data_IF_753781984165
#
_entry.id   IF_753781984165
#
_cell.length_a   1.000
_cell.length_b   1.000
_cell.length_c   1.000
_cell.angle_alpha   90.00
_cell.angle_beta   90.00
_cell.angle_gamma   90.00
#
_symmetry.space_group_name_H-M   'P 1'
#
loop_
_entity.id
_entity.type
_entity.pdbx_description
1 polymer ?
#
# COMPACT_ATOMS: atom_id res chain seq x y z
N UNK A 1 -11.60 -28.57 -23.93
CA UNK A 1 -11.98 -27.81 -22.28
C UNK A 1 -13.33 -29.21 -22.41
N UNK A 2 -13.36 -29.03 -20.79
CA UNK A 2 -14.75 -29.56 -20.87
C UNK A 2 -15.95 -28.91 -19.95
N UNK A 3 -16.99 -29.56 -20.60
CA UNK A 3 -18.06 -28.46 -19.97
C UNK A 3 -18.46 -28.98 -18.49
N UNK A 4 -19.04 -28.09 -18.22
CA UNK A 4 -19.62 -27.49 -16.79
C UNK A 4 -19.82 -29.21 -15.60
N UNK A 5 -20.80 -29.59 -16.76
CA UNK A 5 -21.35 -31.16 -16.44
C UNK A 5 -20.33 -32.03 -16.60
N UNK A 6 -19.09 -31.75 -17.44
CA UNK A 6 -18.35 -33.15 -17.46
C UNK A 6 -17.22 -32.96 -16.35
N UNK A 7 -16.82 -31.64 -16.16
CA UNK A 7 -15.76 -31.36 -15.07
C UNK A 7 -16.73 -32.08 -13.67
N UNK A 8 -17.49 -31.71 -13.68
CA UNK A 8 -18.18 -31.73 -12.18
C UNK A 8 -18.66 -33.64 -11.73
N UNK A 9 -18.01 -34.14 -13.03
CA UNK A 9 -18.69 -35.41 -13.26
C UNK A 9 -17.49 -36.19 -12.58
N UNK A 10 -15.94 -35.09 -12.70
CA UNK A 10 -14.50 -35.70 -12.17
C UNK A 10 -14.40 -35.78 -10.79
N UNK A 11 -13.57 -36.67 -10.50
CA UNK A 11 -12.86 -37.01 -9.27
C UNK A 11 -12.22 -35.56 -8.50
N UNK A 12 -13.18 -34.63 -7.43
CA UNK A 12 -12.25 -33.62 -6.87
C UNK A 12 -11.16 -34.12 -6.14
N UNK A 13 -10.35 -33.02 -6.02
CA UNK A 13 -8.82 -33.75 -5.32
C UNK A 13 -8.42 -31.86 -4.54
N UNK A 14 -7.73 -32.05 -3.87
CA UNK A 14 -7.25 -31.15 -2.98
C UNK A 14 -5.62 -30.39 -2.70
N UNK A 15 -5.29 -31.01 -3.55
CA UNK A 15 -4.06 -30.27 -4.23
C UNK A 15 -3.28 -31.06 -5.31
N UNK A 16 -2.35 -30.97 -6.01
CA UNK A 16 -1.81 -31.49 -7.28
C UNK A 16 -0.37 -31.13 -7.45
N UNK A 17 0.57 -31.86 -7.71
CA UNK A 17 1.96 -32.04 -8.19
C UNK A 17 1.78 -31.92 -9.42
N UNK A 18 2.58 -30.98 -10.11
CA UNK A 18 3.17 -30.71 -11.32
C UNK A 18 4.34 -30.03 -11.75
N UNK A 19 5.16 -31.22 -12.54
CA UNK A 19 6.64 -30.25 -13.01
C UNK A 19 6.74 -29.28 -14.16
N UNK A 20 6.96 -28.20 -14.15
CA UNK A 20 7.27 -27.35 -15.29
C UNK A 20 8.79 -27.49 -15.72
N UNK A 21 8.86 -27.10 -16.88
CA UNK A 21 10.58 -26.97 -17.59
C UNK A 21 10.51 -25.38 -17.35
N UNK A 22 11.22 -25.36 -16.64
CA UNK A 22 11.99 -23.75 -16.28
C UNK A 22 13.15 -23.13 -17.24
N UNK A 23 13.36 -22.68 -18.31
CA UNK A 23 14.76 -22.59 -18.66
C UNK A 23 15.03 -21.62 -17.30
N UNK A 24 16.63 -22.48 -17.52
CA UNK A 24 17.48 -21.94 -16.56
C UNK A 24 17.96 -19.86 -16.90
N UNK A 25 17.25 -19.09 -16.17
CA UNK A 25 17.57 -17.61 -16.35
C UNK A 25 18.76 -17.52 -15.09
N UNK A 26 19.16 -16.93 -16.06
CA UNK A 26 20.61 -16.29 -15.12
C UNK A 26 21.95 -17.04 -15.10
N UNK A 27 23.00 -17.73 -15.66
CA UNK A 27 23.71 -18.34 -16.45
C UNK A 27 24.53 -17.80 -17.29
N UNK A 28 24.66 -16.39 -17.23
CA UNK A 28 25.30 -15.62 -17.97
C UNK A 28 27.18 -15.88 -17.72
N UNK A 29 27.53 -17.14 -18.20
CA UNK A 29 28.88 -17.22 -18.08
C UNK A 29 29.78 -16.03 -18.14
N UNK A 30 30.01 -15.34 -17.57
CA UNK A 30 30.52 -13.89 -17.20
C UNK A 30 32.07 -14.37 -18.43
N UNK A 31 32.12 -14.36 -19.73
CA UNK A 31 33.07 -14.33 -20.88
C UNK A 31 33.94 -13.60 -20.48
N UNK A 32 34.67 -13.05 -19.60
CA UNK A 32 36.13 -12.75 -19.32
C UNK A 32 37.20 -13.47 -19.63
N UNK A 33 37.48 -13.43 -21.26
CA UNK A 33 37.95 -14.57 -21.70
C UNK A 33 39.28 -13.45 -22.75
N UNK A 34 39.66 -12.48 -22.76
CA UNK A 34 40.34 -12.26 -23.92
C UNK A 34 41.74 -12.50 -23.98
N UNK A 35 42.01 -13.26 -25.20
CA UNK A 35 43.26 -13.73 -26.16
C UNK A 35 42.67 -14.94 -26.65
N UNK A 36 43.48 -15.23 -27.87
CA UNK A 36 43.63 -14.23 -29.14
C UNK A 36 44.14 -14.61 -30.56
N UNK A 37 44.03 -14.94 -31.45
CA UNK A 37 43.92 -15.14 -32.64
C UNK A 37 43.65 -17.08 -32.31
N UNK A 38 43.11 -17.58 -34.47
CA UNK A 38 43.80 -17.24 -35.77
C UNK A 38 42.75 -17.97 -36.36
N UNK A 39 42.61 -17.17 -37.52
CA UNK A 39 42.14 -17.43 -38.44
C UNK A 39 41.67 -19.03 -38.87
N UNK A 40 40.26 -19.15 -38.79
CA UNK A 40 39.82 -20.72 -39.79
C UNK A 40 38.04 -20.37 -40.03
N UNK A 41 37.68 -20.05 -41.14
CA UNK A 41 36.39 -20.32 -42.02
C UNK A 41 35.88 -21.42 -41.43
N UNK A 42 35.02 -22.02 -40.53
CA UNK A 42 34.26 -22.90 -40.43
C UNK A 42 32.73 -22.71 -39.47
N UNK A 43 31.84 -22.60 -40.20
CA UNK A 43 30.19 -22.47 -40.14
C UNK A 43 29.80 -24.05 -39.15
N UNK A 44 29.89 -23.87 -38.38
CA UNK A 44 29.29 -25.24 -37.06
C UNK A 44 28.17 -24.54 -36.69
N UNK A 45 27.02 -24.73 -37.24
CA UNK A 45 25.68 -24.50 -36.22
C UNK A 45 25.61 -25.76 -35.15
N UNK A 46 26.55 -24.96 -34.06
CA UNK A 46 26.52 -25.48 -32.57
C UNK A 46 24.68 -25.14 -32.25
N UNK A 47 23.64 -25.62 -32.00
CA UNK A 47 22.64 -25.87 -31.33
C UNK A 47 22.94 -25.69 -29.80
N UNK A 48 22.96 -24.44 -29.40
CA UNK A 48 23.22 -24.68 -27.66
C UNK A 48 22.12 -24.77 -27.16
N UNK A 49 21.56 -26.03 -26.66
CA UNK A 49 20.73 -26.86 -26.20
C UNK A 49 20.62 -25.96 -24.52
N UNK A 50 19.55 -24.82 -24.68
CA UNK A 50 19.33 -24.23 -23.34
C UNK A 50 18.89 -25.15 -22.22
N UNK A 51 19.99 -25.10 -21.25
CA UNK A 51 20.21 -26.41 -19.90
C UNK A 51 18.13 -26.02 -19.15
N UNK A 52 17.07 -26.79 -19.45
CA UNK A 52 16.30 -26.55 -18.94
C UNK A 52 16.05 -27.26 -17.08
N UNK A 53 15.90 -26.54 -16.48
CA UNK A 53 15.77 -27.13 -14.70
C UNK A 53 14.22 -27.51 -14.96
N UNK A 54 14.08 -28.54 -14.75
CA UNK A 54 12.33 -29.57 -13.83
C UNK A 54 12.12 -28.70 -12.31
N UNK A 55 10.74 -27.81 -12.64
CA UNK A 55 10.90 -27.35 -11.24
C UNK A 55 9.61 -28.44 -10.98
N UNK A 56 9.03 -28.35 -9.61
CA UNK A 56 8.07 -29.12 -9.26
C UNK A 56 7.05 -28.33 -8.17
N UNK A 57 6.53 -27.79 -9.10
CA UNK A 57 5.12 -27.07 -7.94
C UNK A 57 3.95 -28.06 -7.60
N UNK A 58 3.43 -27.71 -6.02
CA UNK A 58 2.57 -27.73 -5.40
C UNK A 58 1.53 -26.92 -5.31
N UNK A 59 0.09 -27.24 -6.25
CA UNK A 59 -0.78 -25.96 -5.98
C UNK A 59 -2.54 -26.51 -5.83
N UNK A 60 -3.34 -26.02 -5.16
CA UNK A 60 -4.21 -26.10 -3.92
C UNK A 60 -5.58 -24.70 -4.41
N UNK A 61 -6.56 -25.19 -4.66
CA UNK A 61 -7.62 -24.13 -4.34
C UNK A 61 -7.39 -22.92 -3.73
N UNK A 62 -7.19 -21.52 -4.29
CA UNK A 62 -7.04 -20.40 -3.70
C UNK A 62 -5.69 -19.94 -3.97
N UNK A 63 -4.68 -20.60 -4.77
CA UNK A 63 -3.55 -20.12 -4.84
C UNK A 63 -4.07 -19.31 -6.31
N UNK A 64 -3.15 -18.51 -6.57
CA UNK A 64 -2.77 -17.40 -7.84
C UNK A 64 -1.78 -18.28 -8.52
N UNK A 65 -1.93 -18.37 -9.95
CA UNK A 65 -1.09 -18.76 -10.99
C UNK A 65 -0.86 -18.41 -12.05
N UNK A 66 0.27 -18.47 -12.68
CA UNK A 66 0.07 -17.64 -14.17
C UNK A 66 0.28 -18.77 -15.15
N UNK A 67 -0.66 -18.18 -16.01
CA UNK A 67 -0.82 -19.32 -17.23
C UNK A 67 0.02 -18.75 -18.36
N UNK A 68 -0.12 -20.12 -19.42
CA UNK A 68 0.76 -20.26 -20.46
C UNK A 68 0.10 -19.22 -21.56
N UNK A 69 0.77 -18.36 -21.92
CA UNK A 69 0.27 -17.44 -23.06
C UNK A 69 1.36 -16.54 -24.06
N UNK A 70 0.77 -16.39 -25.20
CA UNK A 70 1.76 -15.43 -26.12
C UNK A 70 2.32 -14.22 -25.48
N UNK A 71 2.14 -13.92 -24.42
CA UNK A 71 2.33 -12.54 -23.93
C UNK A 71 3.50 -12.90 -22.20
N UNK A 72 3.99 -14.15 -22.12
CA UNK A 72 4.37 -14.72 -21.21
C UNK A 72 5.78 -13.76 -20.88
N UNK A 73 6.50 -12.95 -21.38
CA UNK A 73 7.80 -11.68 -21.30
C UNK A 73 7.25 -10.27 -21.11
N UNK A 74 5.90 -10.10 -21.33
CA UNK A 74 5.26 -8.75 -20.98
C UNK A 74 4.40 -8.85 -19.98
N UNK A 75 4.10 -7.27 -19.29
CA UNK A 75 2.86 -7.48 -18.16
C UNK A 75 1.79 -8.00 -18.80
N UNK A 76 1.89 -8.56 -19.49
CA UNK A 76 0.15 -8.96 -19.91
C UNK A 76 0.10 -10.85 -19.85
N UNK A 77 1.13 -10.70 -18.70
CA UNK A 77 0.69 -12.45 -18.31
C UNK A 77 -0.60 -12.81 -17.96
N UNK A 78 -1.47 -14.03 -18.33
CA UNK A 78 -2.41 -14.79 -18.03
C UNK A 78 -2.31 -14.67 -16.81
N UNK A 79 -3.56 -14.14 -15.33
CA UNK A 79 -2.92 -14.22 -14.48
C UNK A 79 -4.73 -15.16 -14.25
N UNK A 80 -4.59 -15.87 -13.37
CA UNK A 80 -5.65 -16.54 -12.47
C UNK A 80 -5.68 -17.14 -11.52
N UNK A 81 -6.93 -17.13 -10.76
CA UNK A 81 -7.16 -17.71 -9.20
C UNK A 81 -7.81 -19.16 -8.96
N UNK A 82 -6.84 -20.40 -8.88
CA UNK A 82 -7.33 -21.85 -8.95
C UNK A 82 -8.86 -21.80 -7.93
N UNK A 83 -10.02 -22.12 -8.30
CA UNK A 83 -10.71 -22.53 -7.37
C UNK A 83 -10.96 -23.71 -7.22
N UNK A 84 -11.38 -24.92 -8.33
CA UNK A 84 -11.44 -26.27 -7.63
C UNK A 84 -10.18 -26.83 -8.90
N UNK A 85 -10.05 -28.22 -8.33
CA UNK A 85 -9.18 -28.85 -9.18
C UNK A 85 -10.15 -29.93 -9.10
N UNK A 86 -9.76 -31.18 -10.13
CA UNK A 86 -10.51 -32.24 -10.70
C UNK A 86 -9.72 -32.94 -11.60
N UNK A 87 -9.46 -34.49 -10.86
CA UNK A 87 -8.56 -35.18 -12.29
C UNK A 87 -9.53 -36.15 -13.10
N UNK A 88 -9.60 -36.06 -14.20
CA UNK A 88 -10.15 -37.15 -14.94
C UNK A 88 -9.51 -38.63 -15.17
N UNK A 89 -10.86 -39.29 -14.22
CA UNK A 89 -10.51 -41.12 -14.15
C UNK A 89 -9.34 -41.46 -15.43
N UNK A 90 -8.76 -41.99 -15.37
CA UNK A 90 -8.39 -42.80 -16.35
C UNK A 90 -9.05 -43.69 -17.23
N UNK A 91 -9.51 -42.96 -18.60
CA UNK A 91 -10.30 -43.92 -19.70
C UNK A 91 -9.37 -45.36 -19.71
N UNK A 92 -9.50 -46.27 -19.45
CA UNK A 92 -9.08 -47.23 -19.59
C UNK A 92 -8.82 -47.83 -21.16
N UNK A 93 -8.21 -47.43 -22.04
CA UNK A 93 -7.71 -47.51 -23.31
C UNK A 93 -8.18 -49.11 -23.48
N UNK A 94 -9.46 -48.93 -24.46
CA UNK A 94 -9.68 -50.32 -24.72
C UNK A 94 -8.94 -51.26 -25.40
N UNK A 95 -7.27 -50.79 -26.03
CA UNK A 95 -6.24 -51.23 -26.41
C UNK A 95 -4.68 -51.20 -25.05
N UNK A 96 -4.88 -51.65 -24.75
CA UNK A 96 -4.07 -51.82 -23.62
C UNK A 96 -2.37 -51.65 -24.23
N UNK A 97 -2.05 -50.33 -24.41
CA UNK A 97 -0.68 -49.96 -25.20
C UNK A 97 -0.26 -49.34 -23.62
N UNK A 98 0.67 -50.15 -23.34
CA UNK A 98 0.96 -50.30 -21.59
C UNK A 98 2.17 -48.81 -21.85
N UNK A 99 2.18 -47.80 -22.63
CA UNK A 99 3.95 -47.39 -22.69
C UNK A 99 3.41 -46.16 -22.18
N UNK A 100 2.17 -45.40 -22.51
CA UNK A 100 1.93 -44.20 -22.19
C UNK A 100 1.95 -43.85 -20.85
N UNK A 101 2.69 -43.61 -20.22
CA UNK A 101 3.37 -43.36 -18.45
C UNK A 101 2.02 -42.37 -18.04
N UNK A 102 1.07 -43.12 -17.40
CA UNK A 102 -0.05 -43.02 -16.72
C UNK A 102 -0.73 -41.43 -15.79
N UNK A 103 -0.23 -40.19 -16.54
CA UNK A 103 0.05 -39.12 -16.12
C UNK A 103 -1.39 -38.99 -16.01
N UNK A 104 -2.84 -39.17 -15.11
CA UNK A 104 -3.93 -38.67 -14.84
C UNK A 104 -3.73 -37.07 -15.20
N UNK A 105 -4.86 -36.87 -16.22
CA UNK A 105 -5.13 -35.41 -16.38
C UNK A 105 -5.66 -34.60 -15.75
N UNK A 106 -5.29 -33.92 -14.75
CA UNK A 106 -6.37 -32.45 -14.12
C UNK A 106 -6.43 -31.27 -14.71
N UNK A 107 -7.77 -31.21 -14.26
CA UNK A 107 -8.01 -30.05 -14.89
C UNK A 107 -8.68 -28.99 -13.96
N UNK A 108 -8.25 -27.95 -13.99
CA UNK A 108 -8.80 -26.63 -13.06
C UNK A 108 -9.94 -25.69 -13.75
N UNK A 109 -10.35 -25.25 -12.31
CA UNK A 109 -11.62 -24.04 -12.70
C UNK A 109 -10.66 -23.18 -12.41
N UNK A 110 -10.45 -22.29 -13.01
CA UNK A 110 -10.26 -20.60 -12.74
C UNK A 110 -10.68 -19.56 -12.97
N UNK A 111 -10.48 -18.98 -11.90
CA UNK A 111 -11.25 -17.39 -11.87
C UNK A 111 -10.04 -16.23 -12.13
N UNK A 112 -10.49 -15.28 -13.08
CA UNK A 112 -10.10 -14.81 -14.05
C UNK A 112 -8.78 -13.24 -13.83
N UNK A 113 -7.96 -12.96 -13.40
CA UNK A 113 -7.26 -11.42 -13.33
C UNK A 113 -6.91 -10.91 -14.25
N UNK A 114 -7.90 -9.84 -14.86
CA UNK A 114 -7.71 -9.24 -16.30
C UNK A 114 -6.50 -7.90 -16.03
N UNK A 115 -5.48 -8.12 -16.63
CA UNK A 115 -4.75 -6.67 -17.57
C UNK A 115 -5.11 -5.56 -17.61
N UNK A 116 -4.83 -4.26 -16.93
CA UNK A 116 -5.02 -3.09 -17.70
C UNK A 116 -5.23 -2.86 -19.47
N UNK A 117 -4.78 -4.01 -20.22
CA UNK A 117 -4.52 -4.08 -21.71
C UNK A 117 -5.79 -4.82 -21.72
N UNK A 118 -6.22 -5.85 -21.15
CA UNK A 118 -7.71 -7.00 -21.58
C UNK A 118 -8.65 -5.86 -21.30
N UNK A 119 -8.24 -5.10 -20.32
CA UNK A 119 -9.82 -4.37 -19.38
C UNK A 119 -9.81 -3.07 -20.84
N UNK A 120 -8.65 -2.86 -21.25
CA UNK A 120 -9.09 -1.60 -22.82
C UNK A 120 -10.08 -2.00 -23.52
N UNK A 121 -9.48 -3.31 -23.91
CA UNK A 121 -10.38 -4.20 -24.86
C UNK A 121 -12.12 -4.36 -24.42
N UNK A 122 -12.35 -4.64 -23.04
CA UNK A 122 -13.24 -4.98 -22.84
C UNK A 122 -14.18 -3.92 -22.38
N UNK A 123 -13.49 -2.62 -21.97
CA UNK A 123 -14.39 -1.88 -21.72
C UNK A 123 -14.44 -0.27 -22.33
N UNK A 124 -15.16 0.09 -22.93
CA UNK A 124 -14.37 1.20 -24.15
C UNK A 124 -13.94 2.91 -23.04
N UNK A 125 -14.96 2.95 -21.92
CA UNK A 125 -14.45 3.72 -21.25
C UNK A 125 -12.90 4.00 -20.42
N UNK A 126 -12.68 2.54 -20.45
CA UNK A 126 -11.39 2.39 -19.51
C UNK A 126 -9.91 2.97 -20.38
N UNK A 127 -8.71 3.59 -19.37
CA UNK A 127 -7.64 4.07 -19.80
C UNK A 127 -6.42 3.75 -19.18
N UNK A 128 -5.90 2.43 -20.28
CA UNK A 128 -4.63 1.65 -19.25
C UNK A 128 -3.65 2.07 -18.73
N UNK A 129 -3.44 3.72 -18.83
CA UNK A 129 -2.54 4.65 -17.90
C UNK A 129 -3.15 5.11 -16.82
N UNK A 130 -4.48 4.67 -16.18
CA UNK A 130 -4.96 4.29 -14.56
C UNK A 130 -4.35 3.12 -13.98
N UNK A 131 -4.01 2.21 -14.94
CA UNK A 131 -3.72 0.78 -14.17
C UNK A 131 -1.78 0.59 -14.29
N UNK A 132 -1.56 -0.09 -13.21
CA UNK A 132 0.35 0.22 -13.32
C UNK A 132 0.17 -1.40 -13.80
N UNK A 133 1.45 -1.37 -14.26
CA UNK A 133 1.59 -2.92 -15.12
C UNK A 133 1.70 -4.52 -15.22
N UNK A 134 1.49 -4.55 -13.74
CA UNK A 134 1.58 -5.75 -12.79
C UNK A 134 0.11 -5.22 -12.06
N UNK A 135 -0.77 -4.78 -12.49
CA UNK A 135 -1.85 -4.43 -11.64
C UNK A 135 -2.88 -5.25 -12.67
N UNK A 136 -4.01 -6.18 -11.39
CA UNK A 136 -4.98 -7.11 -12.09
C UNK A 136 -5.89 -6.33 -11.55
N UNK A 137 -7.31 -6.12 -12.20
CA UNK A 137 -8.99 -6.68 -12.20
C UNK A 137 -9.28 -7.70 -11.63
N UNK A 138 -9.33 -8.16 -10.60
CA UNK A 138 -10.43 -9.83 -10.31
C UNK A 138 -11.60 -9.90 -10.87
N UNK A 139 -11.74 -11.16 -11.37
CA UNK A 139 -13.48 -10.95 -12.26
C UNK A 139 -14.00 -12.20 -11.37
N UNK A 140 -15.50 -11.80 -11.41
CA UNK A 140 -16.22 -13.10 -11.31
C UNK A 140 -16.31 -14.43 -12.73
N UNK A 141 -15.54 -14.33 -13.84
CA UNK A 141 -15.33 -14.64 -14.64
C UNK A 141 -14.63 -15.96 -14.59
N UNK A 142 -15.23 -17.32 -14.99
CA UNK A 142 -14.14 -18.83 -14.53
C UNK A 142 -14.08 -19.41 -16.08
N UNK A 143 -12.96 -20.06 -16.03
CA UNK A 143 -13.02 -21.17 -16.95
C UNK A 143 -12.61 -22.56 -16.66
N UNK A 144 -12.25 -23.63 -17.78
CA UNK A 144 -11.45 -25.30 -17.29
C UNK A 144 -10.37 -24.58 -18.12
N UNK A 145 -9.27 -24.77 -17.49
CA UNK A 145 -7.63 -24.64 -17.86
C UNK A 145 -7.14 -26.40 -17.35
N UNK A 146 -6.56 -26.77 -18.19
CA UNK A 146 -5.54 -28.00 -18.07
C UNK A 146 -4.10 -27.55 -16.91
N UNK A 147 -3.76 -28.48 -16.11
CA UNK A 147 -3.03 -27.85 -14.99
C UNK A 147 -1.40 -27.82 -16.03
N UNK A 148 -1.26 -28.73 -16.69
CA UNK A 148 -0.49 -28.20 -18.23
C UNK A 148 -0.22 -26.87 -18.86
N UNK A 149 -0.97 -26.23 -18.45
CA UNK A 149 -0.84 -24.79 -18.78
C UNK A 149 -0.36 -24.19 -17.64
N UNK A 150 -0.07 -24.45 -16.72
CA UNK A 150 0.27 -23.46 -15.58
C UNK A 150 1.73 -23.08 -15.71
N UNK A 151 2.23 -21.95 -15.58
CA UNK A 151 4.07 -22.17 -15.82
C UNK A 151 4.29 -21.21 -14.65
N UNK A 152 3.64 -20.76 -13.36
CA UNK A 152 4.18 -20.63 -12.05
C UNK A 152 2.85 -19.88 -11.16
N UNK A 153 3.35 -20.12 -9.89
CA UNK A 153 2.52 -19.87 -8.32
C UNK A 153 3.04 -18.27 -8.29
N UNK A 154 2.63 -17.60 -8.18
CA UNK A 154 2.42 -16.25 -7.69
C UNK A 154 1.65 -15.80 -7.06
N UNK A 155 1.89 -14.20 -6.05
CA UNK A 155 1.17 -14.04 -5.23
C UNK A 155 0.75 -13.03 -5.64
N UNK A 156 -1.04 -13.08 -5.98
CA UNK A 156 -1.51 -11.79 -6.54
C UNK A 156 -1.66 -10.92 -4.91
N UNK A 157 -1.34 -9.64 -4.67
CA UNK A 157 -1.77 -8.97 -3.18
C UNK A 157 -2.58 -8.44 -3.45
N UNK A 158 -3.49 -8.11 -2.46
CA UNK A 158 -4.44 -7.52 -2.28
C UNK A 158 -4.14 -5.93 -1.89
N UNK A 159 -4.57 -4.96 -2.73
CA UNK A 159 -4.00 -3.53 -2.56
C UNK A 159 -5.02 -3.02 -1.85
N UNK A 160 -5.41 -2.89 -0.45
CA UNK A 160 -6.79 -1.33 0.06
C UNK A 160 -5.67 0.14 -0.13
N UNK A 161 -6.02 0.50 -0.46
CA UNK A 161 -6.36 1.92 -0.88
C UNK A 161 -6.39 2.77 0.76
N UNK A 162 -7.38 2.38 2.14
CA UNK A 162 -7.41 2.84 3.13
C UNK A 162 -6.82 1.74 4.18
N UNK A 163 -5.96 0.84 3.83
CA UNK A 163 -4.97 0.14 5.04
C UNK A 163 -4.08 1.17 5.65
N UNK A 164 -3.41 0.93 6.86
CA UNK A 164 -2.74 1.31 7.79
C UNK A 164 -1.20 0.31 7.57
N UNK A 165 -1.80 -0.57 6.72
CA UNK A 165 -0.58 -1.72 6.51
C UNK A 165 -0.18 -2.28 5.32
N UNK A 166 -0.35 -1.61 3.79
CA UNK A 166 -0.41 -2.10 2.50
C UNK A 166 0.57 -2.77 2.72
N UNK A 167 0.86 -3.60 1.14
CA UNK A 167 1.86 -4.44 0.87
C UNK A 167 2.65 -3.91 0.22
N UNK A 168 4.15 -4.39 0.70
CA UNK A 168 5.15 -3.55 -0.33
C UNK A 168 5.57 -4.00 -1.53
N UNK A 169 4.54 -3.55 -2.67
CA UNK A 169 5.19 -4.02 -3.96
C UNK A 169 6.50 -3.32 -4.65
N UNK A 170 6.64 -4.25 -5.44
CA UNK A 170 8.44 -4.33 -6.14
C UNK A 170 7.17 -3.97 -7.77
N UNK A 171 8.14 -3.64 -8.26
CA UNK A 171 7.22 -3.25 -9.68
C UNK A 171 6.86 -4.12 -10.82
N UNK A 172 7.04 -5.54 -10.40
CA UNK A 172 6.81 -6.77 -10.88
C UNK A 172 6.08 -7.44 -10.29
N UNK A 173 5.82 -6.79 -9.16
CA UNK A 173 4.67 -7.63 -8.17
C UNK A 173 3.28 -7.68 -8.50
N UNK A 174 2.55 -8.90 -9.13
CA UNK A 174 1.27 -9.20 -9.10
C UNK A 174 0.28 -8.13 -8.08
N UNK A 175 -0.92 -7.23 -8.27
CA UNK A 175 -1.60 -6.90 -7.24
C UNK A 175 -2.77 -6.40 -8.16
N UNK A 176 -3.89 -6.51 -7.00
CA UNK A 176 -5.23 -6.42 -7.13
C UNK A 176 -5.85 -5.32 -6.04
N UNK A 177 -6.29 -4.05 -6.90
CA UNK A 177 -7.64 -3.16 -5.55
C UNK A 177 -8.84 -2.70 -6.00
N UNK A 178 -9.12 -3.52 -7.38
CA UNK A 178 -10.43 -3.76 -8.38
C UNK A 178 -10.48 -4.82 -8.56
N UNK A 179 -12.42 -5.04 -8.48
CA UNK A 179 -13.13 -6.00 -8.64
C UNK A 179 -13.68 -5.87 -10.38
N UNK A 180 -13.47 -6.58 -11.07
CA UNK A 180 -14.13 -6.43 -12.92
C UNK A 180 -16.00 -7.26 -12.70
N UNK A 181 -16.23 -6.60 -12.72
CA UNK A 181 -17.85 -7.03 -13.35
C UNK A 181 -17.71 -7.82 -14.64
N UNK A 182 -17.55 -8.88 -15.12
CA UNK A 182 -17.12 -8.68 -16.41
C UNK A 182 -18.19 -8.77 -17.36
N UNK A 183 -19.66 -9.75 -16.89
CA UNK A 183 -21.05 -9.10 -17.44
C UNK A 183 -21.52 -7.90 -17.57
N UNK A 184 -21.06 -6.99 -16.56
CA UNK A 184 -21.12 -5.13 -16.67
C UNK A 184 -20.27 -4.87 -17.15
N UNK A 185 -19.36 -5.10 -18.03
CA UNK A 185 -18.19 -4.51 -18.67
C UNK A 185 -18.11 -3.11 -17.47
N UNK A 186 -17.47 -3.64 -15.92
CA UNK A 186 -17.62 -2.49 -14.73
C UNK A 186 -16.71 -2.28 -14.10
N UNK A 187 -15.84 -1.93 -13.31
CA UNK A 187 -14.73 -1.92 -12.27
C UNK A 187 -15.11 -1.13 -11.19
N UNK A 188 -14.97 -2.16 -10.23
CA UNK A 188 -15.30 -1.31 -8.82
C UNK A 188 -14.41 -2.06 -7.80
N UNK A 189 -13.75 -0.99 -6.71
CA UNK A 189 -13.54 0.41 -7.09
C UNK A 189 -13.19 0.59 -8.55
N UNK A 190 -13.20 1.53 -9.26
CA UNK A 190 -12.40 2.25 -10.40
C UNK A 190 -11.04 3.03 -9.85
N UNK A 191 -9.81 2.36 -10.60
CA UNK A 191 -8.91 3.11 -9.68
C UNK A 191 -9.11 4.71 -10.03
N UNK A 192 -8.70 5.39 -9.10
CA UNK A 192 -8.82 6.54 -8.49
C UNK A 192 -10.01 7.39 -8.04
N UNK A 193 -11.20 6.57 -7.84
CA UNK A 193 -12.64 6.70 -7.67
C UNK A 193 -12.67 6.37 -6.26
N UNK A 194 -11.69 5.93 -5.26
CA UNK A 194 -11.45 5.45 -3.61
C UNK A 194 -10.46 6.71 -3.23
N UNK A 195 -9.85 7.46 -4.39
CA UNK A 195 -9.31 8.20 -4.09
C UNK A 195 -9.18 9.98 -3.84
N UNK A 196 -8.74 10.88 -3.24
CA UNK A 196 -8.98 11.91 -3.08
C UNK A 196 -10.57 12.35 -2.77
N UNK A 197 -11.10 13.75 -3.34
CA UNK A 197 -12.29 14.27 -3.59
C UNK A 197 -12.74 14.08 -4.85
N UNK A 198 -13.92 12.65 -4.70
CA UNK A 198 -14.64 12.35 -6.01
C UNK A 198 -15.51 14.13 -6.96
N UNK A 199 -15.19 13.59 -8.10
CA UNK A 199 -15.72 14.85 -8.85
C UNK A 199 -15.14 16.38 -8.94
N UNK A 200 -13.94 16.45 -7.70
CA UNK A 200 -13.63 17.26 -7.35
C UNK A 200 -11.81 17.40 -8.15
N UNK A 201 -11.16 16.02 -7.56
CA UNK A 201 -9.72 15.99 -8.66
C UNK A 201 -10.02 15.75 -9.99
N UNK A 202 -8.86 16.63 -10.54
CA UNK A 202 -8.77 16.67 -12.20
C UNK A 202 -7.62 15.55 -12.18
N UNK A 203 -7.24 15.09 -11.22
CA UNK A 203 -5.85 14.02 -11.57
C UNK A 203 -6.43 12.52 -11.45
N UNK A 204 -6.19 11.49 -12.68
CA UNK A 204 -6.27 10.27 -12.90
C UNK A 204 -5.75 9.95 -11.01
N UNK A 205 -6.39 8.01 -11.00
CA UNK A 205 -5.85 7.33 -10.15
C UNK A 205 -4.71 7.31 -9.38
N UNK A 206 -3.61 7.50 -8.55
CA UNK A 206 -2.45 6.85 -7.68
C UNK A 206 -2.41 5.84 -8.81
N UNK A 207 -1.19 5.65 -9.45
CA UNK A 207 -0.65 5.22 -10.27
C UNK A 207 1.09 4.37 -9.52
N UNK A 208 1.33 3.53 -9.19
CA UNK A 208 2.25 3.06 -7.98
C UNK A 208 3.37 2.84 -8.92
N UNK A 209 3.61 2.27 -10.25
CA UNK A 209 4.58 2.11 -11.18
C UNK A 209 4.16 3.05 -12.46
N UNK A 210 4.07 4.08 -12.77
CA UNK A 210 4.36 4.87 -13.98
C UNK A 210 5.68 4.13 -14.82
N UNK A 211 5.16 4.42 -16.29
CA UNK A 211 6.10 3.80 -17.17
C UNK A 211 6.96 4.92 -17.30
N UNK A 212 7.16 6.41 -17.43
CA UNK A 212 8.16 7.51 -17.17
C UNK A 212 7.94 7.70 -15.60
N UNK A 213 9.09 7.26 -15.13
CA UNK A 213 9.47 7.61 -13.51
C UNK A 213 9.66 9.23 -13.40
N UNK A 214 10.28 9.61 -14.34
CA UNK A 214 10.73 11.31 -14.45
C UNK A 214 9.40 11.85 -15.17
N UNK A 215 8.65 12.10 -15.53
CA UNK A 215 7.98 12.73 -16.15
C UNK A 215 6.69 13.58 -15.41
N UNK A 216 6.65 13.31 -14.09
CA UNK A 216 6.37 14.32 -12.97
C UNK A 216 6.36 13.60 -11.22
N UNK A 217 7.52 13.41 -10.73
CA UNK A 217 7.15 12.69 -9.76
C UNK A 217 6.71 13.89 -8.71
N UNK A 218 6.39 15.01 -8.53
CA UNK A 218 6.28 16.08 -7.44
C UNK A 218 4.91 16.33 -7.20
N UNK A 219 4.20 16.30 -8.62
CA UNK A 219 2.36 16.37 -9.14
C UNK A 219 1.72 14.99 -8.42
N UNK A 220 2.15 14.09 -8.02
CA UNK A 220 2.01 12.47 -7.67
C UNK A 220 2.24 12.18 -6.44
N UNK A 221 2.61 13.37 -5.16
CA UNK A 221 2.66 13.00 -4.15
C UNK A 221 1.54 13.01 -3.60
N UNK A 222 1.06 12.13 -2.48
CA UNK A 222 -0.21 12.05 -1.91
C UNK A 222 -0.42 12.18 -0.25
N UNK A 223 -0.96 12.86 0.20
CA UNK A 223 -1.14 12.55 1.99
C UNK A 223 -2.32 11.77 2.74
N UNK A 224 -2.20 10.88 3.38
CA UNK A 224 -3.02 9.87 3.93
C UNK A 224 -3.68 10.60 4.93
N UNK A 225 -5.09 10.57 5.12
CA UNK A 225 -6.01 10.88 6.88
C UNK A 225 -5.98 9.62 7.22
N UNK A 226 -5.67 9.53 8.27
CA UNK A 226 -5.48 7.88 8.85
C UNK A 226 -6.54 7.64 10.33
N UNK A 227 -7.33 8.47 9.94
CA UNK A 227 -8.70 8.91 10.81
C UNK A 227 -9.60 7.75 9.91
N UNK A 228 -10.54 7.23 10.54
CA UNK A 228 -11.13 5.64 10.44
C UNK A 228 -12.44 6.45 9.71
N UNK A 229 -12.94 7.54 9.91
CA UNK A 229 -14.10 7.90 8.76
C UNK A 229 -13.41 8.00 7.50
N UNK A 230 -12.40 8.87 7.60
CA UNK A 230 -11.72 9.25 6.23
C UNK A 230 -10.89 8.43 5.31
N UNK A 231 -9.65 7.32 6.09
CA UNK A 231 -8.67 6.67 5.34
C UNK A 231 -8.48 7.00 3.83
N UNK A 232 -7.96 7.89 3.69
CA UNK A 232 -8.28 8.54 2.15
C UNK A 232 -7.20 9.29 1.95
N UNK A 233 -6.23 9.10 0.94
CA UNK A 233 -5.84 10.10 0.18
C UNK A 233 -5.52 10.99 -0.84
N UNK A 234 -4.85 12.00 -0.66
CA UNK A 234 -5.42 13.43 -1.15
C UNK A 234 -4.23 14.11 -2.06
N UNK A 235 -4.19 14.65 -3.04
CA UNK A 235 -2.81 14.83 -4.10
C UNK A 235 -2.48 16.10 -3.30
N UNK A 236 -1.32 16.08 -3.45
CA UNK A 236 -0.74 17.50 -2.90
C UNK A 236 -1.13 18.96 -3.05
N UNK A 237 -1.32 19.07 -4.80
CA UNK A 237 -1.57 19.96 -6.02
C UNK A 237 -3.52 20.48 -5.45
N UNK A 238 -4.56 18.83 -5.73
CA UNK A 238 -5.76 19.33 -4.64
C UNK A 238 -5.73 19.92 -3.08
N UNK A 239 -5.22 19.47 -2.58
CA UNK A 239 -4.51 20.21 -1.44
C UNK A 239 -4.57 21.98 -1.24
N UNK A 240 -3.40 21.57 -1.86
CA UNK A 240 -3.31 23.62 -2.35
C UNK A 240 -4.42 23.89 -2.72
N UNK A 241 -4.77 23.84 -3.91
CA UNK A 241 -5.92 24.37 -4.78
C UNK A 241 -7.10 24.51 -4.38
N UNK A 242 -7.60 23.15 -2.94
CA UNK A 242 -8.74 23.82 -2.16
C UNK A 242 -8.36 24.69 -0.95
N UNK A 243 -7.12 25.17 -0.57
CA UNK A 243 -6.49 25.94 0.21
C UNK A 243 -6.66 25.25 1.68
N UNK A 244 -6.50 24.22 1.38
CA UNK A 244 -6.15 22.80 2.55
C UNK A 244 -4.88 22.93 2.98
N UNK A 245 -4.32 24.18 3.39
CA UNK A 245 -3.06 24.38 3.63
C UNK A 245 -3.43 24.59 5.06
N UNK A 246 -2.51 24.05 5.51
CA UNK A 246 -2.12 24.94 7.25
C UNK A 246 -1.81 25.97 7.16
N UNK A 247 -2.63 26.73 8.09
CA UNK A 247 -2.22 28.51 7.98
C UNK A 247 -1.14 28.49 8.91
N UNK A 248 0.44 28.79 8.74
CA UNK A 248 1.34 28.75 9.99
C UNK A 248 1.00 30.01 10.51
N UNK A 249 0.55 31.19 10.20
CA UNK A 249 -0.04 32.26 10.85
C UNK A 249 -1.17 32.05 11.77
N UNK A 250 -1.50 30.95 11.88
CA UNK A 250 -2.46 30.74 12.69
C UNK A 250 -2.23 30.43 14.54
N UNK A 251 -2.85 30.90 15.20
CA UNK A 251 -2.15 31.31 16.37
C UNK A 251 -2.86 29.25 17.22
N UNK A 252 -1.77 28.55 16.69
CA UNK A 252 -2.11 27.08 17.38
C UNK A 252 -1.22 26.58 18.55
N UNK A 253 -1.69 26.27 19.70
CA UNK A 253 -1.07 26.16 20.75
C UNK A 253 0.41 24.83 20.69
N UNK A 254 0.14 24.27 19.85
CA UNK A 254 1.17 23.47 19.82
C UNK A 254 1.49 23.64 18.48
N UNK A 255 2.96 22.75 18.10
CA UNK A 255 3.57 22.49 16.47
C UNK A 255 3.15 21.88 15.95
N UNK A 256 2.94 21.70 14.62
CA UNK A 256 2.78 20.70 13.59
C UNK A 256 2.93 19.22 14.01
N UNK A 257 4.33 19.20 14.46
CA UNK A 257 4.07 17.47 14.71
C UNK A 257 3.54 17.01 15.91
N UNK A 258 2.83 17.60 16.89
CA UNK A 258 1.93 17.71 18.06
C UNK A 258 0.77 17.16 17.05
N UNK A 259 -0.07 18.52 16.36
CA UNK A 259 -0.85 18.24 16.02
C UNK A 259 -1.27 17.15 14.80
N UNK A 260 0.01 16.64 14.01
CA UNK A 260 -0.34 15.64 13.76
C UNK A 260 -0.41 14.29 14.37
N UNK A 261 0.52 14.22 15.68
CA UNK A 261 0.03 12.77 16.78
C UNK A 261 -1.35 13.09 17.19
N UNK A 262 -2.47 14.31 16.85
CA UNK A 262 -3.98 14.60 17.50
C UNK A 262 -4.76 13.26 17.01
N UNK A 263 -4.28 13.00 15.39
CA UNK A 263 -4.81 11.87 14.55
C UNK A 263 -4.54 11.20 14.59
N UNK A 264 -5.45 10.19 15.32
CA UNK A 264 -5.09 8.97 15.80
C UNK A 264 -5.81 7.89 14.76
N UNK A 265 -5.24 6.87 14.53
CA UNK A 265 -5.31 5.96 13.31
C UNK A 265 -6.29 4.79 13.48
N UNK A 266 -6.80 4.49 14.73
CA UNK A 266 -7.29 3.65 15.23
C UNK A 266 -8.97 4.16 15.66
N UNK A 267 -8.83 5.40 15.65
CA UNK A 267 -10.04 5.99 16.25
C UNK A 267 -10.53 7.42 15.41
N UNK A 268 -11.89 7.23 15.52
CA UNK A 268 -12.51 8.56 15.32
C UNK A 268 -11.94 9.68 15.23
N UNK A 269 -12.14 10.21 16.64
CA UNK A 269 -11.38 10.91 17.38
C UNK A 269 -9.98 11.44 17.65
N UNK A 270 -10.05 12.48 18.01
CA UNK A 270 -8.36 13.11 18.35
C UNK A 270 -8.00 12.07 19.69
N UNK A 271 -6.85 12.10 19.65
CA UNK A 271 -5.99 11.56 20.43
C UNK A 271 -6.32 12.30 22.10
N UNK A 272 -7.03 12.62 22.77
CA UNK A 272 -7.61 12.86 23.56
C UNK A 272 -6.83 14.25 24.66
N UNK A 273 -5.42 13.28 24.50
CA UNK A 273 -4.65 14.16 25.71
C UNK A 273 -4.31 15.38 25.03
N UNK A 274 -3.76 15.47 23.75
CA UNK A 274 -3.06 16.13 23.00
C UNK A 274 -4.38 17.04 21.87
N UNK A 275 -5.60 16.68 21.95
CA UNK A 275 -6.52 17.48 21.06
C UNK A 275 -6.80 18.56 21.62
N UNK A 276 -6.17 19.13 22.70
CA UNK A 276 -6.63 20.85 23.53
C UNK A 276 -5.92 21.58 22.98
N UNK A 277 -4.22 21.22 22.44
CA UNK A 277 -3.12 21.81 22.56
C UNK A 277 -3.34 22.38 20.41
N UNK A 278 -4.19 20.95 20.07
CA UNK A 278 -4.20 20.99 18.16
C UNK A 278 -5.33 22.29 17.87
N UNK A 279 -6.41 22.47 18.88
CA UNK A 279 -7.25 23.43 18.47
C UNK A 279 -6.98 24.66 18.19
N UNK A 280 -8.03 25.90 17.26
CA UNK A 280 -7.30 26.91 16.82
C UNK A 280 -8.39 27.61 18.43
N UNK A 281 -7.57 28.70 19.37
CA UNK A 281 -8.38 29.27 20.39
C UNK A 281 -9.59 30.35 19.73
N UNK A 282 -9.69 30.46 18.70
CA UNK A 282 -10.71 31.81 18.12
C UNK A 282 -11.55 30.99 17.06
N UNK A 283 -11.94 29.65 17.35
CA UNK A 283 -12.87 29.08 16.29
C UNK A 283 -14.20 28.54 16.96
N UNK A 284 -14.27 28.54 18.08
CA UNK A 284 -15.43 28.70 18.77
C UNK A 284 -16.49 29.71 18.04
N UNK A 285 -17.09 29.27 17.21
CA UNK A 285 -17.95 29.74 16.26
C UNK A 285 -18.82 31.00 16.75
N UNK A 286 -19.59 32.22 17.04
CA UNK A 286 -20.30 32.63 17.48
C UNK A 286 -21.78 32.37 16.85
N UNK A 287 -22.28 30.98 16.67
CA UNK A 287 -23.20 30.30 16.55
C UNK A 287 -23.86 30.01 17.86
N UNK A 288 -23.91 30.75 18.99
CA UNK A 288 -24.45 31.49 20.39
C UNK A 288 -25.81 32.64 19.48
N UNK A 289 -26.74 31.50 18.95
CA UNK A 289 -27.86 32.39 19.60
C UNK A 289 -28.02 33.74 19.00
N UNK A 290 -28.54 34.10 17.87
CA UNK A 290 -29.15 35.52 17.25
C UNK A 290 -30.35 35.41 17.50
N UNK A 291 -30.86 35.43 19.14
CA UNK A 291 -32.08 35.79 19.72
C UNK A 291 -31.86 37.88 19.65
N UNK A 292 -32.63 37.92 18.36
CA UNK A 292 -32.82 39.04 18.17
C UNK A 292 -33.98 40.02 19.37
N UNK A 293 -33.17 40.64 20.25
CA UNK A 293 -33.38 41.94 20.73
C UNK A 293 -32.54 42.65 21.99
N UNK A 294 -31.81 43.90 21.58
CA UNK A 294 -31.81 44.79 22.13
C UNK A 294 -30.70 45.38 21.52
N UNK A 295 -31.79 46.83 21.20
CA UNK A 295 -31.04 47.86 21.25
C UNK A 295 -30.66 48.81 22.00
N UNK A 296 -29.35 48.54 22.07
CA UNK A 296 -28.17 49.41 23.66
C UNK A 296 -27.35 49.73 23.05
N UNK A 297 -27.23 51.35 22.76
CA UNK A 297 -26.03 52.08 22.93
C UNK A 297 -24.48 51.74 23.36
N UNK A 298 -23.66 51.28 23.08
CA UNK A 298 -22.26 51.35 24.02
C UNK A 298 -20.99 52.05 22.78
N UNK A 299 -20.84 53.53 23.39
CA UNK A 299 -19.77 53.71 23.18
C UNK A 299 -18.57 53.03 23.28
N UNK A 300 -17.88 53.45 22.14
CA UNK A 300 -16.26 52.41 22.21
C UNK A 300 -15.12 53.12 22.77
N UNK A 301 -14.74 52.32 23.97
CA UNK A 301 -13.54 52.37 24.75
C UNK A 301 -12.55 51.54 23.93
N UNK A 302 -11.61 52.34 22.97
CA UNK A 302 -10.84 51.59 22.39
C UNK A 302 -9.72 51.04 23.69
N UNK A 303 -9.51 50.09 23.87
CA UNK A 303 -8.81 49.21 24.69
C UNK A 303 -7.88 48.42 23.56
N UNK A 304 -6.59 49.25 23.64
CA UNK A 304 -4.99 49.53 23.19
C UNK A 304 -4.60 47.68 23.75
N UNK A 305 -5.11 47.34 22.54
CA UNK A 305 -3.97 45.68 22.49
C UNK A 305 -2.74 46.16 22.94
N UNK A 306 -2.23 45.35 23.53
CA UNK A 306 -1.02 45.57 24.03
C UNK A 306 0.11 44.44 22.92
N UNK A 307 0.83 44.84 22.45
CA UNK A 307 1.71 44.11 21.09
C UNK A 307 2.41 43.26 21.78
N UNK A 308 1.68 42.06 22.49
CA UNK A 308 2.47 41.01 22.55
C UNK A 308 2.72 39.94 21.18
N UNK A 309 3.82 39.84 20.93
CA UNK A 309 4.69 38.63 20.17
C UNK A 309 3.94 37.28 20.33
N UNK A 310 3.10 36.95 19.29
CA UNK A 310 2.67 35.54 19.31
C UNK A 310 3.38 34.51 20.07
N UNK A 311 3.36 33.71 20.91
CA UNK A 311 4.06 32.53 21.79
C UNK A 311 4.20 31.89 20.62
N UNK A 312 5.95 30.64 20.79
CA UNK A 312 6.16 29.80 19.76
C UNK A 312 5.12 29.04 19.82
N UNK A 313 5.27 28.06 19.11
CA UNK A 313 3.83 26.41 19.29
C UNK A 313 4.97 25.69 20.37
N UNK A 314 3.76 25.06 21.07
CA UNK A 314 4.64 24.25 22.05
C UNK A 314 5.39 22.92 21.03
N UNK A 315 6.55 22.63 22.36
CA UNK A 315 6.67 20.83 20.92
C UNK A 315 5.72 20.21 22.08
N UNK A 316 6.31 18.70 21.47
CA UNK A 316 5.40 17.62 22.36
C UNK A 316 6.03 17.50 23.65
N UNK A 317 7.41 18.02 23.79
CA UNK A 317 7.74 18.25 25.53
C UNK A 317 7.06 19.10 26.21
N UNK A 318 7.00 20.41 25.37
CA UNK A 318 6.51 21.35 25.82
C UNK A 318 4.61 20.94 26.47
N UNK A 319 4.07 20.76 25.61
CA UNK A 319 2.85 20.09 26.00
C UNK A 319 2.61 19.14 26.77
N UNK A 320 3.63 18.20 26.72
CA UNK A 320 3.33 17.38 28.52
C UNK A 320 3.60 17.91 29.42
N UNK A 321 4.42 18.79 29.42
CA UNK A 321 5.24 19.61 30.77
C UNK A 321 3.71 20.47 31.22
N UNK A 322 3.15 21.04 30.10
CA UNK A 322 2.06 22.05 30.50
C UNK A 322 0.64 21.05 31.13
N UNK A 323 0.62 20.03 30.39
CA UNK A 323 -0.03 18.90 31.60
C UNK A 323 0.65 18.37 32.91
N UNK A 324 1.04 18.86 33.23
CA UNK A 324 1.93 17.96 34.30
C UNK A 324 2.54 16.86 34.17
N UNK A 325 2.93 16.58 33.15
CA UNK A 325 3.26 15.65 33.10
C UNK A 325 5.16 15.60 32.35
N UNK A 326 5.78 14.34 33.08
CA UNK A 326 7.34 14.07 32.56
C UNK A 326 7.68 13.92 31.53
N UNK A 327 8.08 14.74 29.86
CA UNK A 327 8.24 13.97 28.93
C UNK A 327 9.72 13.31 29.01
N UNK A 328 10.66 13.21 30.01
CA UNK A 328 11.83 12.95 30.32
C UNK A 328 11.06 11.10 30.78
N UNK A 329 10.26 11.14 31.81
CA UNK A 329 9.96 9.44 32.43
C UNK A 329 8.56 9.25 30.93
N UNK A 330 7.86 9.93 30.21
CA UNK A 330 7.11 9.38 29.33
C UNK A 330 7.74 9.00 28.62
N UNK A 331 8.72 9.83 27.19
CA UNK A 331 9.33 9.28 26.27
C UNK A 331 10.63 8.65 26.36
N UNK A 332 11.54 8.80 27.62
CA UNK A 332 12.58 8.08 27.62
C UNK A 332 13.18 7.01 26.96
N UNK A 333 12.14 5.82 26.92
CA UNK A 333 11.91 4.42 26.54
C UNK A 333 11.91 4.36 25.45
N UNK A 334 11.19 5.35 24.37
CA UNK A 334 11.27 5.45 22.87
C UNK A 334 12.85 5.85 22.07
N UNK A 335 13.14 5.74 21.28
CA UNK A 335 14.33 6.32 20.54
C UNK A 335 14.02 7.49 19.75
N UNK A 336 14.26 8.04 20.07
CA UNK A 336 14.31 9.99 19.53
C UNK A 336 14.28 9.83 18.50
N UNK A 337 14.34 8.89 17.18
CA UNK A 337 13.58 8.77 15.83
C UNK A 337 12.04 8.11 15.91
N UNK A 338 11.87 7.75 16.77
CA UNK A 338 10.62 6.61 16.61
C UNK A 338 9.61 8.22 16.92
N UNK A 339 9.97 8.99 17.88
CA UNK A 339 8.79 10.14 18.12
C UNK A 339 8.61 10.68 17.03
N UNK A 340 10.20 11.61 16.49
CA UNK A 340 10.31 12.50 15.03
C UNK A 340 9.75 11.41 13.97
N UNK A 341 9.43 10.45 13.71
CA UNK A 341 8.98 9.71 12.94
C UNK A 341 7.30 9.45 13.07
N UNK A 342 6.64 9.38 14.75
CA UNK A 342 5.27 9.64 14.73
C UNK A 342 4.65 10.94 14.60
N UNK A 343 5.57 12.04 14.12
CA UNK A 343 5.04 13.49 13.80
C UNK A 343 5.37 13.94 12.66
N UNK A 344 6.06 12.87 11.83
CA UNK A 344 5.59 13.24 10.44
C UNK A 344 4.30 12.86 9.29
N UNK A 345 4.20 13.40 8.78
CA UNK A 345 3.02 13.33 7.56
C UNK A 345 3.51 12.16 7.35
N UNK A 346 1.61 11.34 6.97
CA UNK A 346 1.52 10.10 6.21
C UNK A 346 1.94 10.53 4.12
N UNK A 347 2.32 10.37 3.83
CA UNK A 347 2.77 9.93 2.65
C UNK A 347 3.04 9.08 1.76
N UNK A 348 2.70 9.42 0.35
CA UNK A 348 3.42 8.28 -0.70
C UNK A 348 3.45 9.17 -1.86
N UNK A 349 4.70 8.29 -2.69
CA UNK A 349 4.80 9.02 -4.46
C UNK A 349 4.82 7.80 -4.97
N UNK A 350 4.95 8.10 -5.82
CA UNK A 350 4.99 6.71 -7.17
C UNK A 350 6.45 6.62 -7.45
N UNK A 351 6.13 5.44 -8.07
CA UNK A 351 8.26 4.71 -8.28
C UNK A 351 8.22 3.86 -7.58
N UNK A 352 9.74 2.97 -8.04
CA UNK A 352 10.11 1.80 -7.60
C UNK A 352 10.96 2.05 -6.29
N UNK A 353 10.88 0.94 -5.49
CA UNK A 353 11.32 1.18 -4.41
C UNK A 353 13.26 1.80 -4.15
N UNK A 354 13.00 3.12 -4.08
CA UNK A 354 14.53 3.94 -3.93
C UNK A 354 14.72 4.27 -2.45
N UNK A 355 15.72 3.84 -1.87
CA UNK A 355 15.96 4.45 -0.19
C UNK A 355 15.29 3.35 0.41
N UNK A 356 14.67 2.63 -0.22
CA UNK A 356 13.39 1.97 0.90
C UNK A 356 11.84 2.09 1.25
N UNK A 357 11.99 3.33 0.37
CA UNK A 357 10.00 4.11 -0.11
C UNK A 357 9.50 3.13 -1.09
N UNK A 358 8.42 2.18 -0.81
CA UNK A 358 7.73 1.62 -1.70
C UNK A 358 6.55 2.64 -2.06
N UNK A 359 5.78 2.28 -3.47
CA UNK A 359 4.94 3.27 -3.80
C UNK A 359 3.35 3.01 -2.46
N UNK A 360 4.16 2.48 -1.80
CA UNK A 360 2.55 2.69 0.04
C UNK A 360 3.11 3.65 0.56
N UNK A 361 4.39 4.51 0.90
CA UNK A 361 4.77 5.30 1.50
C UNK A 361 5.15 4.84 2.56
N UNK A 362 5.05 6.17 3.73
CA UNK A 362 5.54 6.02 5.27
C UNK A 362 4.34 5.45 6.09
N UNK A 363 3.05 5.29 5.67
CA UNK A 363 1.61 4.61 5.76
C UNK A 363 2.10 3.85 7.55
N UNK A 364 3.09 2.72 7.21
CA UNK A 364 2.95 1.53 7.87
C UNK A 364 4.10 2.15 8.87
N UNK A 365 5.36 2.87 8.87
CA UNK A 365 6.02 3.58 10.14
C UNK A 365 5.62 4.27 10.66
N UNK A 366 4.77 5.52 9.84
CA UNK A 366 4.18 6.90 10.63
C UNK A 366 2.71 6.03 11.88
N UNK A 367 2.41 5.29 11.06
CA UNK A 367 1.06 4.86 11.89
C UNK A 367 1.54 4.37 13.28
N UNK A 368 2.91 2.93 13.05
CA UNK A 368 3.35 2.27 14.11
C UNK A 368 4.20 3.29 15.10
N UNK A 369 5.08 4.16 14.64
CA UNK A 369 5.87 5.19 15.10
C UNK A 369 4.46 5.88 16.54
N UNK A 370 3.58 6.34 15.50
CA UNK A 370 2.39 6.87 16.87
C UNK A 370 1.57 6.21 17.77
N UNK A 371 1.36 4.75 17.07
CA UNK A 371 0.66 3.69 18.23
C UNK A 371 1.51 4.00 19.43
N UNK A 372 2.88 3.96 19.08
CA UNK A 372 4.08 2.98 20.33
C UNK A 372 4.15 4.75 20.90
N UNK A 373 3.93 5.68 20.74
CA UNK A 373 4.33 6.91 21.04
C UNK A 373 2.71 7.16 21.85
N UNK A 374 1.61 6.79 21.36
CA UNK A 374 0.43 6.96 22.22
C UNK A 374 0.47 6.17 23.56
N UNK A 375 0.99 4.48 23.21
CA UNK A 375 1.20 3.55 24.49
C UNK A 375 1.99 3.98 25.82
N UNK A 376 3.21 4.99 25.11
CA UNK A 376 3.89 5.26 26.14
C UNK A 376 3.67 6.63 26.60
N UNK A 377 2.30 7.52 26.38
CA UNK A 377 2.30 8.58 27.26
C UNK A 377 0.59 8.43 27.67
N UNK A 378 0.24 6.92 27.03
CA UNK A 378 -1.17 6.77 27.97
C UNK A 378 -0.69 5.63 29.34
N UNK A 379 0.82 5.39 29.48
CA UNK A 379 1.13 4.76 30.40
C UNK A 379 0.27 2.93 30.55
N UNK A 380 -0.20 2.78 29.64
CA UNK A 380 -0.96 1.40 29.77
C UNK A 380 0.18 0.22 29.44
N UNK A 381 1.26 1.00 29.18
CA UNK A 381 2.57 0.05 29.04
C UNK A 381 3.83 -0.15 29.96
N UNK A 382 3.84 1.18 31.13
CA UNK A 382 4.95 1.25 31.38
C UNK A 382 4.91 0.33 32.67
N UNK A 383 4.40 -0.79 32.92
CA UNK A 383 5.51 -2.09 33.78
C UNK A 383 6.85 -2.54 33.53
N UNK A 384 7.93 -2.73 33.82
CA UNK A 384 9.31 -2.67 34.06
C UNK A 384 9.57 -3.79 32.62
N UNK A 385 8.04 -4.26 32.38
CA UNK A 385 8.94 -5.50 31.48
C UNK A 385 8.95 -5.41 29.43
N UNK A 386 8.77 -4.09 29.41
CA UNK A 386 8.80 -3.26 27.89
C UNK A 386 10.01 -3.47 26.95
N UNK A 387 10.94 -3.48 27.71
CA UNK A 387 12.20 -3.88 26.85
C UNK A 387 12.66 -5.51 27.04
N UNK A 388 11.66 -6.39 27.95
CA UNK A 388 12.05 -7.49 27.58
C UNK A 388 10.62 -7.98 27.08
N UNK A 389 9.78 -7.50 26.38
CA UNK A 389 8.18 -8.17 25.52
C UNK A 389 9.26 -8.58 24.10
N UNK A 390 8.55 -9.61 23.54
CA UNK A 390 9.43 -10.17 22.55
C UNK A 390 8.08 -9.20 21.29
N UNK A 391 9.21 -9.27 20.11
CA UNK A 391 8.06 -8.96 18.76
C UNK A 391 6.70 -9.02 19.00
N UNK A 392 6.45 -10.57 19.33
CA UNK A 392 5.02 -10.94 19.05
C UNK A 392 4.11 -10.24 20.31
N UNK A 393 4.49 -10.63 21.18
CA UNK A 393 3.62 -9.78 22.25
C UNK A 393 3.63 -8.41 22.04
N UNK A 394 4.19 -6.88 21.84
CA UNK A 394 4.09 -6.49 21.85
C UNK A 394 3.63 -5.66 20.24
N UNK A 395 3.36 -6.79 19.13
CA UNK A 395 2.77 -7.02 18.53
C UNK A 395 0.76 -7.08 18.48
N UNK A 396 0.79 -7.97 19.36
CA UNK A 396 -0.36 -8.29 20.04
C UNK A 396 -1.65 -7.31 20.81
N UNK A 397 -0.41 -6.69 21.87
CA UNK A 397 -0.98 -5.85 22.61
C UNK A 397 -0.93 -4.06 21.90
N UNK A 398 -0.52 -3.61 20.92
CA UNK A 398 -0.78 -2.48 19.75
C UNK A 398 -1.20 -2.12 18.72
N UNK A 399 -1.82 -4.10 18.54
CA UNK A 399 -2.84 -4.20 17.52
C UNK A 399 -2.43 -4.21 16.26
N UNK A 400 -0.98 -4.18 15.97
CA UNK A 400 -0.63 -4.10 15.04
C UNK A 400 -0.42 -6.10 14.18
N UNK A 401 -0.46 -6.48 13.07
CA UNK A 401 -0.14 -7.65 12.95
C UNK A 401 0.96 -7.44 11.98
N UNK A 402 1.78 -6.82 13.04
CA UNK A 402 3.02 -6.30 12.31
C UNK A 402 4.79 -7.25 13.11
N UNK A 403 5.33 -8.08 12.55
CA UNK A 403 6.60 -8.16 13.12
C UNK A 403 7.70 -7.30 13.25
N UNK A 404 7.35 -5.97 12.80
CA UNK A 404 8.20 -4.34 13.22
C UNK A 404 7.73 -3.43 14.36
N UNK A 405 6.82 -4.16 15.05
CA UNK A 405 6.39 -3.49 16.19
C UNK A 405 7.70 -3.88 17.61
N UNK A 406 8.60 -2.85 17.12
CA UNK A 406 9.96 -2.91 17.77
C UNK A 406 10.14 -1.34 18.40
N UNK A 407 10.56 -0.99 19.32
CA UNK A 407 11.40 0.20 20.02
C UNK A 407 13.08 0.08 19.88
N UNK A 408 13.08 -0.80 18.53
CA UNK A 408 14.53 -1.09 18.10
C UNK A 408 15.20 0.50 17.48
N UNK A 409 16.14 0.82 18.32
CA UNK A 409 16.07 2.39 18.36
C UNK A 409 17.26 2.43 16.47
N UNK A 410 18.02 1.35 16.42
CA UNK A 410 18.78 1.45 15.19
C UNK A 410 17.60 0.84 14.03
N UNK A 411 16.33 0.47 14.01
CA UNK A 411 15.79 0.44 12.80
C UNK A 411 15.25 2.10 12.96
N UNK A 412 14.32 2.88 13.80
CA UNK A 412 13.94 4.41 13.50
C UNK A 412 15.40 5.15 12.98
N UNK A 413 16.35 4.93 13.46
CA UNK A 413 17.55 5.69 13.36
C UNK A 413 17.76 5.26 11.64
N UNK A 414 18.00 4.37 11.04
CA UNK A 414 17.79 4.35 9.68
C UNK A 414 16.95 4.95 8.91
N UNK A 415 15.31 4.97 9.44
CA UNK A 415 14.80 4.99 9.18
C UNK A 415 14.33 6.37 8.63
N UNK A 416 14.54 7.10 9.77
CA UNK A 416 14.73 8.54 10.27
C UNK A 416 16.06 9.48 8.71
N UNK A 417 16.94 8.30 8.81
CA UNK A 417 17.92 9.26 7.92
C UNK A 417 17.61 8.75 6.10
N UNK A 418 16.64 8.00 6.19
CA UNK A 418 16.04 7.43 4.75
C UNK A 418 14.95 8.84 4.59
N UNK A 419 14.59 9.44 5.58
CA UNK A 419 13.30 10.12 5.46
C UNK A 419 14.33 11.79 5.09
N UNK A 420 14.75 12.15 5.86
CA UNK A 420 16.08 13.04 5.67
C UNK A 420 16.00 13.83 4.35
N UNK A 421 16.43 12.37 3.61
CA UNK A 421 16.48 12.85 2.10
C UNK A 421 15.52 12.97 1.22
N UNK A 422 14.16 12.93 1.78
CA UNK A 422 13.00 13.00 0.86
C UNK A 422 12.70 14.55 1.22
N UNK A 423 12.28 14.75 -0.74
CA UNK A 423 12.11 16.43 -0.19
C UNK A 423 10.29 16.64 -0.16
N UNK A 424 9.55 15.83 0.58
CA UNK A 424 7.97 16.15 0.46
C UNK A 424 8.22 16.54 2.24
N UNK A 425 9.05 16.32 2.97
CA UNK A 425 9.40 16.56 4.20
C UNK A 425 8.93 18.39 4.45
N UNK A 426 9.28 18.94 3.30
CA UNK A 426 9.63 20.23 2.93
C UNK A 426 8.46 20.81 2.14
N UNK A 427 7.50 20.26 2.00
CA UNK A 427 6.02 20.27 1.61
C UNK A 427 5.34 21.12 2.69
N UNK A 428 4.46 22.18 2.28
CA UNK A 428 3.53 23.19 3.33
C UNK A 428 2.85 21.89 3.44
N UNK A 429 2.64 22.06 5.02
CA UNK A 429 1.93 21.41 6.23
C UNK A 429 0.16 21.77 5.36
N UNK A 430 -0.70 20.90 5.53
CA UNK A 430 -2.13 20.73 4.91
C UNK A 430 -2.57 19.93 5.86
N UNK A 431 -4.17 20.26 5.54
CA UNK A 431 -5.19 19.72 6.40
C UNK A 431 -6.01 18.77 5.75
N UNK A 432 -7.16 17.96 6.23
CA UNK A 432 -7.72 16.95 5.70
C UNK A 432 -9.11 17.91 5.04
N UNK A 433 -9.20 17.96 4.04
CA UNK A 433 -10.92 18.79 3.55
C UNK A 433 -11.90 18.13 4.24
N UNK A 434 -12.08 16.68 4.53
CA UNK A 434 -13.04 16.26 5.12
C UNK A 434 -13.29 16.76 7.01
N UNK A 435 -12.31 15.89 7.82
CA UNK A 435 -12.40 16.16 9.40
C UNK A 435 -11.29 17.55 9.70
N UNK A 436 -10.29 18.32 8.88
CA UNK A 436 -9.86 19.49 9.16
C UNK A 436 -9.04 19.25 10.20
N UNK A 437 -8.21 18.09 10.30
CA UNK A 437 -7.00 17.49 10.97
C UNK A 437 -5.79 17.64 10.37
N UNK A 438 -4.85 17.90 10.93
CA UNK A 438 -3.50 17.83 10.32
C UNK A 438 -3.32 16.39 10.03
N UNK A 439 -2.42 16.31 8.37
CA UNK A 439 -2.52 15.28 7.60
C UNK A 439 -0.62 15.73 6.63
#
# INVERSE_FOLDING_TARGET
MPTEREFNAMEEIDECAYETSVPMRGHSVSADSTCQSSDSDSESDASVDAATALQRHVFRPGDTAVFASEYDDTPNIWVGIITELRKQPQLKDAEGDQNTSGRCKVWLKVKWAWSGKDLDTLIKSFHVDDFAPFERALSEYTTFEDAQTLVAMEYLHEWDEGSLDPPELQPTTLFTRSLLSHSRKFLDPRPGHAMCIAGRCIRNGYLPFPDDPQASSAHKVMHFCPRTTCRMWYHRDCLIRWGALDDPAAEYMADWGVRLLTTNPDEEHDFVLLAFHAKQPNTESGDEDEDESSDGHRDSAATTAMDGMPAAPLTLAGVLSEMSRDPAADLAHLPPALVRIAQCPIVRRPGPARDGWYPAGNVKEVVLARRLVYAAIERDFMDDGWPAMGPQELTDRVGAKMWYATPYAPFWERRERKLEGETWMDAPPVLCPRCKGAI
#
